data_IF_316005742841
#
_entry.id   IF_316005742841
#
_cell.length_a   1.000
_cell.length_b   1.000
_cell.length_c   1.000
_cell.angle_alpha   90.00
_cell.angle_beta   90.00
_cell.angle_gamma   90.00
#
_symmetry.space_group_name_H-M   'P 1'
#
loop_
_entity.id
_entity.type
_entity.pdbx_description
1 polymer ?
#
# COMPACT_ATOMS: atom_id res chain seq x y z
N UNK A 1 0.03 -3.33 -21.90
CA UNK A 1 1.30 -3.88 -21.09
C UNK A 1 1.28 -4.97 -19.99
N UNK A 2 -0.31 -5.21 -19.05
CA UNK A 2 -0.49 -6.03 -18.51
C UNK A 2 -0.86 -7.59 -18.37
N UNK A 3 -0.77 -7.64 -19.15
CA UNK A 3 -0.96 -9.05 -19.72
C UNK A 3 0.20 -9.98 -19.55
N UNK A 4 1.16 -9.87 -19.57
CA UNK A 4 2.28 -10.90 -19.43
C UNK A 4 2.88 -11.18 -18.14
N UNK A 5 2.75 -10.48 -17.30
CA UNK A 5 3.77 -10.24 -15.68
C UNK A 5 2.94 -11.00 -14.93
N UNK A 6 1.55 -10.66 -14.78
CA UNK A 6 0.81 -11.45 -14.02
C UNK A 6 0.59 -13.42 -14.47
N UNK A 7 0.76 -13.69 -15.93
CA UNK A 7 0.19 -14.96 -15.86
C UNK A 7 1.63 -15.78 -15.46
N UNK A 8 2.65 -15.25 -15.54
CA UNK A 8 3.89 -15.88 -14.63
C UNK A 8 3.90 -15.47 -13.63
N UNK A 9 4.15 -14.81 -12.78
CA UNK A 9 4.16 -14.26 -11.28
C UNK A 9 3.02 -14.66 -10.82
N UNK A 10 1.85 -14.45 -10.83
CA UNK A 10 0.59 -14.47 -9.85
C UNK A 10 0.16 -13.33 -9.66
N UNK A 11 -0.43 -13.18 -8.59
CA UNK A 11 -1.29 -11.81 -7.94
C UNK A 11 0.02 -11.27 -7.54
N UNK A 12 0.15 -10.13 -7.53
CA UNK A 12 1.46 -8.99 -6.99
C UNK A 12 1.26 -8.56 -5.41
N UNK A 13 1.59 -9.06 -4.17
CA UNK A 13 1.57 -8.31 -2.91
C UNK A 13 1.29 -6.36 -3.32
N UNK A 14 0.72 -6.18 -2.78
CA UNK A 14 0.13 -4.97 -2.83
C UNK A 14 -0.46 -3.92 -1.61
N UNK A 15 0.61 -3.34 -1.29
CA UNK A 15 -0.11 -1.88 -0.10
C UNK A 15 0.31 -0.84 -0.28
N UNK A 16 -0.82 0.01 -0.69
CA UNK A 16 -0.71 1.20 -0.90
C UNK A 16 -0.15 2.28 0.03
N UNK A 17 0.54 2.80 0.29
CA UNK A 17 1.59 3.82 0.68
C UNK A 17 1.19 5.44 0.43
N UNK A 18 0.38 6.12 1.20
CA UNK A 18 -0.02 7.73 1.09
C UNK A 18 1.08 8.38 1.82
N UNK A 19 2.22 8.88 1.07
CA UNK A 19 3.53 10.03 1.50
C UNK A 19 2.92 11.03 1.41
N UNK A 20 3.75 12.16 2.41
CA UNK A 20 3.73 13.73 2.50
C UNK A 20 2.67 13.49 3.70
N UNK A 21 2.17 12.77 4.48
CA UNK A 21 1.26 13.12 5.84
C UNK A 21 1.47 14.40 6.23
N UNK A 22 2.52 14.60 6.53
CA UNK A 22 2.86 15.56 7.15
C UNK A 22 2.50 17.17 6.59
N UNK A 23 2.18 16.94 5.02
CA UNK A 23 1.31 18.18 4.63
C UNK A 23 -0.35 18.01 4.51
N UNK A 24 -0.71 17.22 5.08
CA UNK A 24 -2.07 16.87 4.99
C UNK A 24 -2.99 17.84 4.70
N UNK A 25 -2.53 19.38 5.10
CA UNK A 25 -3.69 20.86 5.09
C UNK A 25 -3.47 20.49 4.03
N UNK A 26 -2.21 20.30 3.03
CA UNK A 26 -2.14 20.86 1.90
C UNK A 26 -2.21 19.49 0.72
N UNK A 27 -3.24 18.49 1.11
CA UNK A 27 -3.75 17.07 0.16
C UNK A 27 -4.24 17.58 -0.82
N UNK A 28 -4.37 17.08 -1.99
CA UNK A 28 -4.98 17.90 -3.23
C UNK A 28 -6.41 16.10 -3.42
N UNK A 29 -6.32 15.33 -2.40
CA UNK A 29 -7.08 13.90 -2.15
C UNK A 29 -7.85 14.34 -0.90
N UNK A 30 -8.85 13.73 -1.07
CA UNK A 30 -9.93 13.75 0.16
C UNK A 30 -9.66 11.99 0.57
N UNK A 31 -10.09 12.05 2.01
CA UNK A 31 -10.27 10.11 2.74
C UNK A 31 -10.92 9.74 1.67
N UNK A 32 -12.09 10.56 0.88
CA UNK A 32 -12.91 9.90 0.42
C UNK A 32 -12.06 9.29 -1.23
N UNK A 33 -10.83 9.89 -2.04
CA UNK A 33 -10.39 9.39 -2.45
C UNK A 33 -9.15 7.76 -2.26
N UNK A 34 -8.95 8.32 -1.15
CA UNK A 34 -8.17 6.97 -0.75
C UNK A 34 -8.93 5.54 -0.22
N UNK A 35 -10.53 6.25 0.52
CA UNK A 35 -11.03 4.90 0.85
C UNK A 35 -11.86 4.13 -0.39
N UNK A 36 -11.90 5.67 -2.18
CA UNK A 36 -12.14 4.12 -3.15
C UNK A 36 -10.88 3.72 -3.74
N UNK A 37 -10.02 3.75 -3.41
CA UNK A 37 -8.75 3.26 -4.01
C UNK A 37 -8.64 2.26 -3.57
N UNK A 38 -8.36 1.93 -1.87
CA UNK A 38 -8.47 1.07 -0.82
C UNK A 38 -9.14 0.34 -1.25
N UNK A 39 -10.76 0.25 -1.95
CA UNK A 39 -12.00 -0.48 -1.96
C UNK A 39 -11.23 -1.20 -3.17
N UNK A 40 -11.18 -0.19 -4.39
CA UNK A 40 -10.76 -1.30 -5.88
C UNK A 40 -9.60 -2.39 -5.98
N UNK A 41 -8.52 -1.72 -4.67
CA UNK A 41 -7.18 -2.79 -4.54
C UNK A 41 -7.49 -3.93 -3.69
N UNK A 42 -8.44 -3.94 -3.53
CA UNK A 42 -9.20 -4.61 -1.80
C UNK A 42 -8.25 -4.77 -0.68
N UNK A 43 -7.91 -3.40 -0.34
CA UNK A 43 -6.72 -3.69 0.68
C UNK A 43 -6.37 -2.55 1.38
N UNK A 44 -6.34 -2.53 2.61
CA UNK A 44 -6.04 -1.33 3.53
C UNK A 44 -4.85 -0.70 2.64
N UNK A 45 -4.91 0.92 3.24
CA UNK A 45 -3.52 1.86 2.76
C UNK A 45 -2.83 2.42 4.27
N UNK A 46 -1.83 3.14 4.50
CA UNK A 46 -1.40 3.49 5.70
C UNK A 46 -0.89 5.21 5.06
N UNK A 47 -0.65 5.81 5.93
CA UNK A 47 -0.18 7.16 5.35
C UNK A 47 0.85 7.27 6.04
N UNK A 48 2.02 8.19 5.58
CA UNK A 48 3.06 7.92 6.26
C UNK A 48 3.88 9.38 6.01
N UNK A 49 5.15 9.65 6.55
CA UNK A 49 6.23 10.72 6.23
C UNK A 49 6.94 10.68 5.77
N UNK A 50 8.18 10.07 4.86
CA UNK A 50 9.22 10.03 4.26
C UNK A 50 9.83 10.94 5.34
N UNK A 51 9.55 12.51 5.35
CA UNK A 51 10.07 13.46 5.99
C UNK A 51 10.54 13.27 7.43
N UNK A 52 9.61 13.17 8.17
CA UNK A 52 9.32 13.11 9.53
C UNK A 52 9.89 11.50 9.97
N UNK A 53 9.83 10.10 9.27
CA UNK A 53 9.69 8.86 9.27
C UNK A 53 8.70 8.53 10.08
N UNK A 54 7.36 8.90 10.01
CA UNK A 54 5.97 8.74 10.79
C UNK A 54 5.30 7.75 9.53
N UNK A 55 5.03 6.08 9.94
CA UNK A 55 4.32 5.24 9.51
C UNK A 55 5.27 4.55 8.35
N UNK A 56 6.79 5.00 8.17
CA UNK A 56 7.56 4.44 7.22
C UNK A 56 7.66 2.98 7.13
N UNK A 57 8.47 2.51 8.40
CA UNK A 57 8.82 1.36 9.11
C UNK A 57 7.36 0.15 9.05
N UNK A 58 6.40 1.08 9.76
CA UNK A 58 4.82 0.20 9.51
C UNK A 58 4.40 -0.32 8.58
N UNK A 59 4.62 1.08 6.86
CA UNK A 59 4.67 0.61 5.59
C UNK A 59 5.41 -1.02 5.67
N UNK A 60 6.17 -0.72 5.46
CA UNK A 60 7.71 -1.98 5.58
C UNK A 60 7.33 -3.25 5.71
N UNK A 61 7.19 -3.05 7.32
CA UNK A 61 6.80 -4.49 8.00
C UNK A 61 5.17 -4.79 7.61
N UNK A 62 4.22 -3.75 7.29
CA UNK A 62 3.16 -4.58 6.87
C UNK A 62 3.53 -5.56 5.23
N UNK A 63 3.90 -4.56 4.35
CA UNK A 63 4.62 -5.14 2.74
C UNK A 63 5.42 -6.67 3.08
N UNK A 64 6.01 -6.28 4.34
CA UNK A 64 6.86 -7.78 4.28
C UNK A 64 6.18 -8.78 4.77
N UNK A 65 4.81 -8.41 5.70
CA UNK A 65 4.34 -9.43 6.27
C UNK A 65 3.13 -9.85 5.02
N UNK A 66 2.81 -9.10 4.07
CA UNK A 66 1.97 -9.87 3.20
C UNK A 66 2.53 -10.73 2.27
N UNK A 67 4.03 -10.21 1.93
CA UNK A 67 5.45 -10.57 1.18
C UNK A 67 5.31 -12.73 1.59
N UNK A 68 5.96 -12.19 3.33
CA UNK A 68 5.92 -13.75 4.17
C UNK A 68 4.68 -14.33 4.18
N UNK A 69 3.40 -14.21 4.44
CA UNK A 69 2.32 -15.09 4.79
C UNK A 69 1.84 -15.44 3.41
N UNK A 70 2.34 -15.43 1.88
CA UNK A 70 1.92 -15.51 0.73
C UNK A 70 3.04 -16.31 0.72
N UNK A 71 4.06 -16.33 0.51
CA UNK A 71 5.30 -17.17 0.56
C UNK A 71 5.39 -18.81 1.57
N UNK A 72 4.25 -18.51 2.38
CA UNK A 72 4.79 -19.63 3.70
C UNK A 72 3.18 -20.01 3.54
N UNK A 73 2.24 -19.84 2.46
CA UNK A 73 0.99 -20.43 2.56
C UNK A 73 0.09 -19.97 3.92
N UNK A 74 0.18 -18.93 4.37
CA UNK A 74 -0.57 -18.46 5.78
C UNK A 74 -1.80 -17.51 5.16
N UNK A 75 -1.98 -17.08 4.20
CA UNK A 75 -3.15 -16.18 3.26
C UNK A 75 -3.83 -16.88 2.46
#
# INVERSE_FOLDING_TARGET
MDVEVRSVAGEVPLFPVVNKADLADQAAYGDTDMAFMARSLRCGFLKTSAKTGEGVQDAFLRLARIVADRQLGLG
#
